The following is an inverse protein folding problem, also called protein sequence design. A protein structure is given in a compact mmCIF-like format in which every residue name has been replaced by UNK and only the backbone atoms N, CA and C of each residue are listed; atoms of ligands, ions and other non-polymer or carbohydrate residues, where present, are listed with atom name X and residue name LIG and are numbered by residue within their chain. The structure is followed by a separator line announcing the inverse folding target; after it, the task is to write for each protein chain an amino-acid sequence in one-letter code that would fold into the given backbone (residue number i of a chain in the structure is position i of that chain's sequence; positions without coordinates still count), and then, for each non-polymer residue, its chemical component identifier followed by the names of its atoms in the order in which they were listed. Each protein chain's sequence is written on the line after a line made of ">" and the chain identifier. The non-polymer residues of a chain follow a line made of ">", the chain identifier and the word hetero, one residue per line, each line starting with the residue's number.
data_IF_252553463734
#
_entry.id   IF_252553463734
#
_cell.length_a   1.000
_cell.length_b   1.000
_cell.length_c   1.000
_cell.angle_alpha   90.00
_cell.angle_beta   90.00
_cell.angle_gamma   90.00
#
_symmetry.space_group_name_H-M   'P 1'
#
loop_
_entity.id
_entity.type
_entity.pdbx_description
1 polymer ?
#
# COMPACT_ATOMS: atom_id res chain seq x y z
N UNK A 1 -7.56 -11.31 104.59
CA UNK A 1 -8.90 -10.89 104.17
C UNK A 1 -8.84 -9.62 104.62
N UNK A 2 -8.02 -8.57 103.66
CA UNK A 2 -8.89 -7.13 103.40
C UNK A 2 -9.47 -6.87 102.22
N UNK A 3 -10.41 -6.35 102.01
CA UNK A 3 -11.53 -6.06 100.94
C UNK A 3 -10.44 -4.83 100.48
N UNK A 4 -10.44 -4.30 98.75
CA UNK A 4 -10.44 -2.89 98.71
C UNK A 4 -11.80 -2.70 97.71
N UNK A 5 -11.36 -1.74 97.61
CA UNK A 5 -12.55 -0.52 96.88
C UNK A 5 -12.79 -0.94 95.20
N UNK A 6 -14.09 -1.06 95.03
CA UNK A 6 -14.27 -0.93 93.60
C UNK A 6 -14.23 0.42 92.84
N UNK A 7 -13.04 1.09 92.26
CA UNK A 7 -13.12 1.65 90.85
C UNK A 7 -14.43 1.75 89.84
N UNK A 8 -15.33 2.39 89.71
CA UNK A 8 -15.69 2.13 88.82
C UNK A 8 -15.77 3.38 87.83
N UNK A 9 -15.61 2.97 86.48
CA UNK A 9 -15.99 3.96 85.02
C UNK A 9 -14.64 4.25 84.25
N UNK A 10 -14.51 3.21 83.77
CA UNK A 10 -13.49 3.98 82.41
C UNK A 10 -14.26 2.73 81.09
N UNK A 11 -15.21 3.97 80.34
CA UNK A 11 -15.60 2.99 79.28
C UNK A 11 -14.59 2.99 78.17
N UNK A 12 -14.31 2.16 77.46
CA UNK A 12 -13.07 2.16 76.36
C UNK A 12 -13.80 3.55 75.21
N UNK A 13 -12.60 4.25 74.91
CA UNK A 13 -13.41 5.48 74.05
C UNK A 13 -14.14 4.96 72.91
N UNK A 14 -14.78 5.50 71.98
CA UNK A 14 -15.91 5.02 71.43
C UNK A 14 -14.54 4.65 69.91
N UNK A 15 -14.34 3.42 68.90
CA UNK A 15 -13.56 3.15 68.25
C UNK A 15 -14.34 4.20 67.23
N UNK A 16 -13.53 5.18 66.58
CA UNK A 16 -14.09 6.31 65.83
C UNK A 16 -14.19 5.02 64.35
N UNK A 17 -15.18 4.73 63.48
CA UNK A 17 -15.24 4.48 62.34
C UNK A 17 -14.19 4.77 61.40
N UNK A 18 -12.90 3.81 60.93
CA UNK A 18 -11.77 4.20 59.94
C UNK A 18 -13.09 5.06 58.75
N UNK A 19 -11.87 6.25 58.38
CA UNK A 19 -12.84 6.79 57.14
C UNK A 19 -12.84 6.18 56.21
N UNK A 20 -14.22 6.64 55.27
CA UNK A 20 -14.58 5.63 54.22
C UNK A 20 -13.26 5.60 53.62
N UNK A 21 -12.87 4.67 52.42
CA UNK A 21 -11.59 4.33 51.44
C UNK A 21 -12.00 5.99 50.74
N UNK A 22 -11.12 6.23 50.21
CA UNK A 22 -11.05 7.35 49.42
C UNK A 22 -12.03 6.90 48.04
N UNK A 23 -12.40 7.37 47.12
CA UNK A 23 -13.32 6.95 45.94
C UNK A 23 -12.71 6.60 45.10
N UNK A 24 -12.95 5.56 44.38
CA UNK A 24 -11.55 4.90 43.79
C UNK A 24 -11.27 6.39 42.95
N UNK A 25 -9.85 6.58 42.54
CA UNK A 25 -9.38 8.13 41.92
C UNK A 25 -10.06 7.70 40.40
N UNK A 26 -11.14 8.58 40.36
CA UNK A 26 -11.82 8.92 38.64
C UNK A 26 -11.05 8.28 37.68
N UNK A 27 -10.98 7.49 36.89
CA UNK A 27 -10.39 7.01 35.89
C UNK A 27 -9.26 8.18 35.41
N UNK A 28 -8.01 8.71 35.52
CA UNK A 28 -7.92 9.68 34.88
C UNK A 28 -8.05 9.63 33.45
N UNK A 29 -8.86 11.02 33.38
CA UNK A 29 -9.37 11.18 31.42
C UNK A 29 -8.32 11.00 31.32
N UNK A 30 -8.04 9.66 30.42
CA UNK A 30 -6.80 9.25 30.54
C UNK A 30 -5.95 9.38 29.05
N UNK A 31 -5.76 10.40 29.07
CA UNK A 31 -4.62 11.48 28.41
C UNK A 31 -5.85 11.48 27.06
N UNK A 32 -6.75 11.69 27.20
CA UNK A 32 -8.24 12.29 25.81
C UNK A 32 -7.85 11.65 24.81
N UNK A 33 -6.97 10.47 24.32
CA UNK A 33 -5.76 10.44 23.41
C UNK A 33 -6.75 11.81 22.26
N UNK A 34 -5.27 12.76 21.97
CA UNK A 34 -5.58 13.75 21.23
C UNK A 34 -6.28 13.55 19.92
N UNK A 35 -7.70 13.56 19.58
CA UNK A 35 -8.33 12.97 18.62
C UNK A 35 -7.86 12.92 17.42
N UNK A 36 -7.27 11.88 17.09
CA UNK A 36 -6.72 11.68 16.17
C UNK A 36 -7.41 12.27 14.72
N UNK A 37 -7.60 13.17 14.08
CA UNK A 37 -8.64 13.57 13.42
C UNK A 37 -7.46 13.44 11.80
N UNK A 38 -7.93 12.45 11.31
CA UNK A 38 -7.76 12.36 9.95
C UNK A 38 -7.64 13.38 8.96
N UNK A 39 -6.65 13.50 8.03
CA UNK A 39 -6.46 14.43 7.35
C UNK A 39 -7.71 14.88 6.24
N UNK A 40 -8.35 13.54 5.61
CA UNK A 40 -9.75 13.25 4.93
C UNK A 40 -10.23 11.67 5.54
N UNK A 41 -11.58 11.78 5.06
CA UNK A 41 -12.53 10.73 5.48
C UNK A 41 -12.89 10.65 4.05
N UNK A 42 -12.94 8.86 3.32
CA UNK A 42 -13.39 7.99 2.19
C UNK A 42 -14.36 6.72 2.41
N UNK A 43 -15.41 7.33 1.43
CA UNK A 43 -16.11 6.08 1.59
C UNK A 43 -16.35 4.77 0.63
N UNK A 44 -15.44 5.31 -0.08
CA UNK A 44 -15.52 4.26 -1.96
C UNK A 44 -14.14 4.43 -2.21
N UNK A 45 -13.96 3.36 -2.64
CA UNK A 45 -12.63 2.98 -3.63
C UNK A 45 -12.02 4.46 -4.46
N UNK A 46 -13.35 4.81 -4.92
CA UNK A 46 -13.07 5.93 -6.13
C UNK A 46 -12.57 7.36 -5.62
N UNK A 47 -12.93 7.34 -4.07
CA UNK A 47 -12.43 8.20 -3.58
C UNK A 47 -10.71 8.34 -2.71
N UNK A 48 -10.86 6.82 -2.54
CA UNK A 48 -9.58 6.62 -2.14
C UNK A 48 -8.61 7.22 -2.57
N UNK A 49 -7.96 6.32 -4.03
CA UNK A 49 -7.05 7.07 -4.58
C UNK A 49 -7.44 7.55 -6.11
N UNK A 50 -7.88 8.87 -5.90
CA UNK A 50 -8.17 10.35 -7.10
C UNK A 50 -7.52 10.24 -8.12
N UNK A 51 -7.93 9.97 -9.57
CA UNK A 51 -7.33 10.57 -10.64
C UNK A 51 -6.48 11.65 -10.41
N UNK A 52 -5.37 11.39 -11.27
CA UNK A 52 -4.75 13.00 -11.31
C UNK A 52 -4.27 13.45 -12.87
N UNK A 53 -4.81 13.98 -13.25
CA UNK A 53 -4.75 14.96 -14.47
C UNK A 53 -3.01 15.36 -14.17
N UNK A 54 -2.25 15.18 -15.79
CA UNK A 54 -0.89 16.15 -15.56
C UNK A 54 -0.92 17.60 -15.48
N UNK A 55 -1.89 17.79 -16.28
CA UNK A 55 -2.71 19.26 -15.88
C UNK A 55 -3.15 20.02 -14.42
N UNK A 56 -3.16 19.43 -13.31
CA UNK A 56 -3.39 19.78 -12.22
C UNK A 56 -2.40 20.08 -11.47
N UNK A 57 -2.03 21.52 -10.53
CA UNK A 57 -1.16 21.84 -9.77
C UNK A 57 -0.89 20.42 -8.80
N UNK A 58 0.09 19.69 -8.62
CA UNK A 58 0.27 18.54 -7.58
C UNK A 58 0.00 19.41 -6.20
N UNK A 59 -0.99 19.29 -5.95
CA UNK A 59 -1.15 20.02 -4.27
C UNK A 59 -1.09 18.80 -3.47
N UNK A 60 -0.07 19.55 -3.09
CA UNK A 60 1.21 18.53 -1.63
C UNK A 60 1.69 17.37 -2.39
N UNK A 61 3.23 17.55 -2.16
CA UNK A 61 3.78 16.13 -2.12
C UNK A 61 3.61 15.49 -0.45
N UNK A 62 2.31 15.67 0.14
CA UNK A 62 2.42 15.40 1.64
C UNK A 62 1.80 14.17 1.75
N UNK A 63 2.23 13.38 2.47
CA UNK A 63 1.57 11.99 2.97
C UNK A 63 1.19 12.46 4.12
N UNK A 64 -0.52 11.84 3.62
CA UNK A 64 -1.75 12.20 4.54
C UNK A 64 -2.33 10.88 4.98
N UNK A 65 -2.84 10.92 6.41
CA UNK A 65 -3.77 10.07 7.12
C UNK A 65 -5.19 10.11 6.39
N UNK A 66 -5.71 8.82 6.10
CA UNK A 66 -6.53 8.99 5.36
C UNK A 66 -7.77 8.18 6.07
N UNK A 67 -8.85 8.54 6.54
CA UNK A 67 -9.95 7.15 7.32
C UNK A 67 -10.78 6.74 5.95
N UNK A 68 -10.84 5.35 6.26
CA UNK A 68 -11.62 4.23 5.38
C UNK A 68 -12.65 4.07 5.88
N UNK A 69 -13.74 4.85 5.59
CA UNK A 69 -14.64 5.16 6.89
C UNK A 69 -15.53 3.48 7.09
N UNK A 70 -16.11 2.71 6.03
CA UNK A 70 -17.04 1.48 6.13
C UNK A 70 -15.54 0.55 7.03
N UNK A 71 -14.46 0.87 7.39
CA UNK A 71 -13.69 -0.28 7.91
C UNK A 71 -13.47 0.73 9.27
N UNK A 72 -13.43 1.93 9.63
CA UNK A 72 -12.74 2.64 10.42
C UNK A 72 -11.49 2.80 10.80
N UNK A 73 -10.72 2.21 9.72
CA UNK A 73 -9.06 1.90 9.65
C UNK A 73 -8.27 3.46 8.90
N UNK A 74 -7.21 3.86 9.78
CA UNK A 74 -6.60 5.03 9.40
C UNK A 74 -5.55 4.51 8.39
N UNK A 75 -4.97 4.84 7.36
CA UNK A 75 -4.13 4.47 6.20
C UNK A 75 -3.27 5.83 6.19
N UNK A 76 -2.35 5.37 5.95
CA UNK A 76 -0.80 6.58 5.54
C UNK A 76 -0.47 6.18 4.17
N UNK A 77 -1.28 7.53 3.49
CA UNK A 77 -1.25 7.23 2.18
C UNK A 77 -0.37 8.11 1.39
N UNK A 78 0.89 7.72 0.89
CA UNK A 78 1.96 8.32 0.07
C UNK A 78 1.63 8.52 -1.36
N UNK A 79 2.62 9.46 -1.86
CA UNK A 79 2.47 9.60 -3.24
C UNK A 79 4.40 9.87 -3.59
N UNK A 80 5.06 9.49 -2.94
CA UNK A 80 6.44 9.79 -3.91
C UNK A 80 6.35 9.37 -5.73
N UNK A 81 7.21 9.79 -6.23
CA UNK A 81 7.33 9.39 -7.19
C UNK A 81 8.17 7.98 -7.04
N UNK A 82 7.42 7.22 -8.03
CA UNK A 82 8.69 5.58 -8.09
C UNK A 82 9.95 5.87 -8.80
N UNK A 83 10.87 5.48 -8.12
CA UNK A 83 12.41 5.24 -8.85
C UNK A 83 12.47 3.80 -9.37
N UNK A 84 13.86 3.41 -10.44
CA UNK A 84 14.24 2.32 -10.58
C UNK A 84 14.63 1.44 -9.58
N UNK A 85 15.04 2.28 -8.45
CA UNK A 85 15.77 1.87 -7.05
C UNK A 85 14.45 0.84 -6.50
N UNK A 86 13.14 1.42 -6.38
CA UNK A 86 11.68 0.79 -5.72
C UNK A 86 11.86 -0.33 -6.74
N UNK A 87 11.30 -0.36 -8.04
CA UNK A 87 11.21 -1.66 -8.50
C UNK A 87 12.11 -2.45 -8.87
N UNK A 88 13.20 -2.41 -8.57
CA UNK A 88 14.51 -2.80 -8.40
C UNK A 88 14.04 -4.04 -7.17
N UNK A 89 13.63 -3.60 -5.71
CA UNK A 89 13.06 -3.92 -4.79
C UNK A 89 12.45 -5.27 -4.96
N UNK A 90 11.13 -4.66 -5.75
CA UNK A 90 9.91 -5.81 -6.20
C UNK A 90 10.14 -6.38 -7.92
N UNK A 91 11.05 -6.33 -8.01
CA UNK A 91 11.51 -6.91 -9.37
C UNK A 91 11.42 -8.57 -9.42
N UNK A 92 11.68 -9.46 -8.38
CA UNK A 92 12.34 -10.92 -8.07
C UNK A 92 10.24 -11.20 -7.58
N UNK A 93 9.44 -10.53 -7.30
CA UNK A 93 8.39 -11.11 -6.94
C UNK A 93 7.77 -10.73 -8.56
N UNK A 94 7.76 -9.44 -8.98
CA UNK A 94 7.03 -9.14 -10.18
C UNK A 94 7.28 -9.94 -11.73
N UNK A 95 8.86 -11.39 -11.25
CA UNK A 95 9.49 -11.81 -12.26
C UNK A 95 9.12 -13.66 -12.16
N UNK A 96 8.98 -13.59 -10.70
CA UNK A 96 8.99 -14.71 -11.04
C UNK A 96 7.64 -15.33 -9.53
N UNK A 97 6.94 -14.04 -9.02
CA UNK A 97 5.71 -15.02 -8.27
C UNK A 97 4.78 -14.85 -8.82
N UNK A 98 3.38 -15.31 -8.59
CA UNK A 98 1.96 -16.15 -9.07
C UNK A 98 1.23 -14.88 -8.11
N UNK A 99 0.39 -14.63 -8.90
CA UNK A 99 -0.84 -13.69 -8.46
C UNK A 99 -1.48 -14.24 -7.38
N UNK A 100 -1.63 -13.60 -6.35
CA UNK A 100 -2.59 -13.83 -5.21
C UNK A 100 -1.85 -15.01 -4.03
N UNK A 101 -0.76 -15.11 -3.80
CA UNK A 101 0.35 -15.73 -2.82
C UNK A 101 0.76 -15.29 -2.01
N UNK A 102 1.38 -15.74 -0.98
CA UNK A 102 2.53 -14.94 -0.08
C UNK A 102 3.76 -15.57 -0.56
N UNK A 103 4.52 -14.68 -0.18
CA UNK A 103 5.72 -14.80 -0.29
C UNK A 103 6.75 -14.27 0.94
N UNK A 104 7.94 -14.86 1.04
CA UNK A 104 8.93 -13.90 1.79
C UNK A 104 9.79 -13.59 0.88
N UNK A 105 10.55 -12.59 0.75
CA UNK A 105 11.58 -11.78 -0.16
C UNK A 105 12.88 -12.84 0.33
N UNK A 106 13.37 -13.22 -0.83
CA UNK A 106 14.18 -14.23 -1.33
C UNK A 106 15.41 -13.82 -0.73
N UNK A 107 16.85 -14.58 -0.14
CA UNK A 107 17.83 -13.90 0.54
C UNK A 107 18.84 -14.19 -1.21
N UNK A 108 19.50 -13.17 -1.16
CA UNK A 108 20.33 -12.74 -2.36
C UNK A 108 21.20 -13.42 -3.00
N UNK A 109 21.52 -14.74 -2.44
CA UNK A 109 22.20 -16.10 -3.02
C UNK A 109 21.15 -16.78 -3.57
N UNK A 110 19.96 -17.16 -2.90
CA UNK A 110 19.06 -17.69 -3.55
C UNK A 110 18.34 -16.93 -5.00
N UNK A 111 18.73 -15.49 -4.88
CA UNK A 111 18.18 -14.68 -6.00
C UNK A 111 18.96 -14.34 -7.19
N UNK A 112 20.41 -14.82 -7.17
CA UNK A 112 21.56 -15.60 -7.97
C UNK A 112 21.76 -16.80 -8.39
N UNK A 113 20.88 -17.80 -7.79
CA UNK A 113 21.10 -19.14 -8.02
C UNK A 113 19.56 -19.24 -9.04
N UNK A 114 18.86 -18.53 -9.04
CA UNK A 114 17.59 -18.18 -10.13
C UNK A 114 18.42 -17.67 -11.58
N UNK A 115 18.72 -16.86 -11.70
CA UNK A 115 19.51 -16.17 -12.29
C UNK A 115 20.26 -16.94 -12.93
N UNK A 116 21.48 -17.63 -12.22
CA UNK A 116 22.14 -18.44 -13.02
C UNK A 116 21.32 -19.70 -13.70
N UNK A 117 20.78 -20.57 -13.01
CA UNK A 117 19.59 -20.79 -13.91
C UNK A 117 18.89 -20.78 -14.97
N UNK A 118 18.39 -19.19 -15.10
CA UNK A 118 17.81 -19.28 -16.03
C UNK A 118 18.25 -18.46 -17.32
N UNK A 119 19.82 -18.09 -16.95
CA UNK A 119 20.82 -17.69 -18.10
C UNK A 119 21.27 -19.45 -18.33
N UNK A 120 20.97 -19.95 -18.26
CA UNK A 120 21.40 -21.39 -18.32
C UNK A 120 20.38 -22.46 -19.03
N UNK A 121 19.22 -21.93 -19.39
CA UNK A 121 17.76 -22.40 -19.89
C UNK A 121 17.51 -23.87 -19.17
N UNK A 122 17.98 -23.96 -17.87
CA UNK A 122 17.21 -25.25 -16.94
C UNK A 122 15.90 -24.64 -16.42
N UNK A 123 15.48 -25.14 -16.03
CA UNK A 123 13.69 -25.25 -15.98
C UNK A 123 13.94 -24.14 -14.71
N UNK A 124 13.46 -23.10 -14.59
CA UNK A 124 13.13 -22.06 -13.50
C UNK A 124 12.58 -22.19 -12.08
N UNK A 125 13.84 -21.88 -11.11
CA UNK A 125 13.01 -22.35 -9.72
C UNK A 125 12.16 -21.21 -9.41
N UNK A 126 11.31 -21.52 -8.90
CA UNK A 126 9.70 -20.61 -9.18
C UNK A 126 10.11 -20.60 -7.76
N UNK A 127 9.55 -19.45 -7.36
CA UNK A 127 9.29 -18.73 -5.48
C UNK A 127 8.88 -19.44 -4.94
N UNK A 128 9.32 -20.26 -4.21
CA UNK A 128 8.69 -20.63 -2.91
C UNK A 128 7.66 -19.94 -2.11
N UNK A 129 6.46 -20.54 -1.94
CA UNK A 129 5.33 -20.00 -1.49
C UNK A 129 5.46 -19.85 -0.19
N UNK A 130 4.77 -19.04 0.58
CA UNK A 130 4.71 -19.14 2.01
C UNK A 130 3.24 -20.08 2.17
N UNK A 131 3.31 -21.54 2.34
CA UNK A 131 2.42 -22.02 2.45
C UNK A 131 1.62 -21.68 4.11
N UNK A 132 2.37 -21.11 5.08
CA UNK A 132 1.66 -21.40 6.37
C UNK A 132 1.37 -19.54 6.09
N UNK A 133 1.03 -18.75 5.73
CA UNK A 133 0.85 -17.66 6.06
C UNK A 133 -0.20 -16.89 6.44
N UNK A 134 0.42 -16.16 7.42
CA UNK A 134 -0.43 -15.57 8.44
C UNK A 134 -0.51 -13.79 8.61
N UNK A 135 -1.00 -13.27 7.37
CA UNK A 135 -0.63 -11.93 7.49
C UNK A 135 -1.40 -10.80 8.80
N UNK A 136 -0.71 -10.21 9.12
CA UNK A 136 -0.81 -9.56 10.55
C UNK A 136 -1.89 -8.40 9.54
N UNK A 137 -2.79 -7.93 9.94
CA UNK A 137 -3.77 -6.77 10.25
C UNK A 137 -3.05 -5.51 10.96
N UNK A 138 -1.57 -5.01 10.09
CA UNK A 138 -1.44 -3.52 10.55
C UNK A 138 -3.09 -2.39 11.23
N UNK A 139 -2.43 -1.73 12.20
CA UNK A 139 -3.50 -0.61 12.61
C UNK A 139 -3.55 0.47 11.52
N UNK A 140 -1.79 0.49 10.98
CA UNK A 140 -2.42 2.04 10.11
C UNK A 140 -1.79 1.53 9.22
N UNK A 141 -2.03 0.79 8.12
CA UNK A 141 -1.06 0.79 6.98
C UNK A 141 -0.85 1.48 6.23
N UNK A 142 0.22 1.82 5.06
CA UNK A 142 0.49 2.24 4.48
C UNK A 142 0.46 2.09 2.75
N UNK A 143 -0.23 3.43 2.10
CA UNK A 143 -0.95 3.20 0.75
C UNK A 143 0.35 4.03 -0.38
N UNK A 144 0.73 3.39 -0.95
CA UNK A 144 1.82 4.20 -1.71
C UNK A 144 0.47 4.45 -3.50
N UNK A 145 -0.35 5.31 -3.47
CA UNK A 145 -0.57 6.37 -4.63
C UNK A 145 0.25 6.79 -5.56
N UNK A 146 1.02 5.44 -6.36
CA UNK A 146 1.67 5.76 -7.55
C UNK A 146 1.30 6.01 -9.06
N UNK A 147 1.96 6.53 -9.54
CA UNK A 147 1.86 7.23 -10.79
C UNK A 147 0.83 6.14 -11.43
N UNK A 148 0.90 5.04 -11.53
CA UNK A 148 0.28 3.34 -12.12
C UNK A 148 -1.37 3.57 -11.03
N UNK A 149 -1.35 4.23 -10.22
CA UNK A 149 -2.61 4.07 -9.56
C UNK A 149 -3.37 5.46 -9.58
N UNK A 150 -2.74 6.57 -10.22
CA UNK A 150 -3.20 7.91 -10.12
C UNK A 150 -3.64 8.20 -11.87
N UNK A 151 -2.77 7.88 -12.46
CA UNK A 151 -2.82 8.26 -13.94
C UNK A 151 -3.57 8.25 -14.95
N UNK A 152 -4.66 8.57 -14.98
CA UNK A 152 -5.89 8.23 -16.18
C UNK A 152 -5.38 7.51 -17.57
N UNK A 153 -6.29 6.79 -18.56
CA UNK A 153 -5.92 6.23 -19.55
C UNK A 153 -6.28 7.49 -20.60
N UNK A 154 -6.55 8.76 -20.15
CA UNK A 154 -7.33 9.88 -20.72
C UNK A 154 -6.03 10.97 -20.73
N UNK A 155 -4.92 11.32 -20.24
CA UNK A 155 -4.11 11.62 -19.94
C UNK A 155 -3.78 12.92 -20.50
N UNK A 156 -3.41 13.93 -20.08
CA UNK A 156 -3.03 15.16 -20.88
C UNK A 156 -1.77 15.14 -21.27
N UNK A 157 -1.60 15.35 -23.06
CA UNK A 157 -0.25 15.12 -23.89
C UNK A 157 0.01 16.48 -23.70
N UNK A 158 1.07 17.15 -23.73
CA UNK A 158 1.45 18.72 -23.76
C UNK A 158 2.43 18.40 -25.05
N UNK A 159 3.12 18.36 -24.97
CA UNK A 159 3.69 17.35 -26.58
C UNK A 159 3.59 17.35 -27.33
N UNK A 160 2.57 18.29 -28.50
CA UNK A 160 2.03 18.12 -29.68
C UNK A 160 3.68 18.61 -31.01
N UNK A 161 3.89 17.40 -31.23
CA UNK A 161 5.20 16.77 -32.35
C UNK A 161 4.50 17.41 -34.03
N UNK A 162 2.62 17.07 -34.00
CA UNK A 162 1.74 16.89 -34.87
C UNK A 162 1.59 18.60 -35.82
N UNK A 163 1.94 19.46 -35.15
CA UNK A 163 1.38 21.00 -35.46
C UNK A 163 0.08 21.17 -35.34
N UNK A 164 -0.73 20.55 -34.34
CA UNK A 164 -2.09 20.06 -34.01
C UNK A 164 -2.32 21.84 -32.86
N UNK A 165 -1.05 22.47 -32.73
CA UNK A 165 -1.41 24.07 -31.66
C UNK A 165 -1.85 25.01 -32.41
N UNK A 166 -2.84 24.98 -32.69
CA UNK A 166 -3.40 26.05 -32.87
C UNK A 166 -3.03 27.72 -32.98
N UNK A 167 -2.52 28.22 -33.67
CA UNK A 167 -1.95 29.39 -34.42
C UNK A 167 -1.63 30.31 -33.76
N UNK A 168 -1.86 30.68 -32.42
CA UNK A 168 -1.31 31.71 -31.37
C UNK A 168 -0.55 30.80 -29.70
N UNK A 169 0.21 30.20 -30.45
CA UNK A 169 1.17 29.59 -29.35
C UNK A 169 0.93 29.58 -27.88
N UNK A 170 -0.12 28.59 -27.58
CA UNK A 170 -0.42 28.43 -26.67
C UNK A 170 -0.09 27.37 -26.21
N UNK A 171 1.13 27.15 -24.86
CA UNK A 171 1.68 26.40 -23.81
C UNK A 171 0.29 25.61 -23.55
N UNK A 172 -0.52 25.01 -23.82
CA UNK A 172 -1.22 23.87 -23.10
C UNK A 172 -1.48 22.40 -23.52
N UNK A 173 -2.68 22.19 -23.30
CA UNK A 173 -2.67 20.43 -23.84
C UNK A 173 -3.07 20.41 -24.95
N UNK A 174 -2.95 19.55 -25.68
CA UNK A 174 -3.15 18.92 -27.43
C UNK A 174 -3.98 17.84 -26.98
N UNK A 175 -5.55 18.28 -27.56
CA UNK A 175 -6.96 17.59 -27.14
C UNK A 175 -6.68 16.67 -28.10
N UNK A 176 -6.45 16.65 -29.76
CA UNK A 176 -6.08 16.18 -31.09
C UNK A 176 -5.18 14.51 -30.26
N UNK A 177 -3.60 15.31 -29.96
CA UNK A 177 -3.14 13.94 -29.68
C UNK A 177 -3.22 13.18 -28.31
N UNK A 178 -4.00 14.02 -27.17
CA UNK A 178 -4.76 13.11 -25.91
C UNK A 178 -5.38 12.27 -26.84
N UNK A 179 -6.97 12.81 -27.09
CA UNK A 179 -7.53 11.57 -27.54
C UNK A 179 -6.61 10.29 -28.23
N UNK A 180 -6.07 10.77 -29.50
CA UNK A 180 -5.63 9.82 -30.49
C UNK A 180 -4.86 8.50 -29.30
N UNK A 181 -4.16 9.21 -28.20
CA UNK A 181 -3.49 8.55 -27.78
C UNK A 181 -3.95 7.35 -26.77
N UNK A 182 -4.92 7.83 -26.55
CA UNK A 182 -5.88 7.54 -25.02
C UNK A 182 -6.87 6.11 -25.83
N UNK A 183 -7.72 6.68 -27.16
CA UNK A 183 -8.00 5.44 -28.25
C UNK A 183 -6.79 4.35 -28.43
N UNK A 184 -5.66 4.62 -28.44
CA UNK A 184 -4.60 3.65 -28.53
C UNK A 184 -4.54 2.61 -27.63
N UNK A 185 -4.31 3.47 -26.30
CA UNK A 185 -4.33 2.85 -24.95
C UNK A 185 -5.49 2.00 -24.55
N UNK A 186 -6.22 2.61 -25.02
CA UNK A 186 -7.74 1.89 -24.48
C UNK A 186 -8.14 0.40 -25.24
N UNK A 187 -7.12 0.50 -26.71
CA UNK A 187 -7.61 -0.49 -27.38
C UNK A 187 -6.26 -1.81 -26.93
N UNK A 188 -5.46 -1.53 -25.95
CA UNK A 188 -4.47 -2.30 -25.66
C UNK A 188 -4.64 -2.72 -24.44
N UNK A 189 -4.64 -4.11 -24.04
CA UNK A 189 -5.17 -5.08 -22.78
C UNK A 189 -3.59 -4.50 -21.79
N UNK A 190 -3.97 -3.93 -20.81
CA UNK A 190 -3.20 -3.75 -19.56
C UNK A 190 -3.51 -4.43 -18.81
N UNK A 191 -2.14 -4.72 -17.75
CA UNK A 191 -2.12 -5.44 -16.54
C UNK A 191 -1.69 -4.47 -15.16
N UNK A 192 -2.38 -4.29 -14.26
CA UNK A 192 -1.65 -3.77 -12.94
C UNK A 192 -1.53 -4.48 -11.79
N UNK A 193 -0.19 -4.55 -11.78
CA UNK A 193 0.42 -5.53 -11.06
C UNK A 193 0.48 -4.55 -9.13
N UNK A 194 -0.25 -5.03 -8.41
CA UNK A 194 0.24 -4.72 -6.96
C UNK A 194 1.12 -5.43 -6.27
N UNK A 195 1.88 -4.71 -5.42
CA UNK A 195 2.65 -5.66 -4.04
C UNK A 195 2.03 -5.03 -3.13
N UNK A 196 1.38 -5.82 -2.41
CA UNK A 196 1.08 -5.51 -1.05
C UNK A 196 2.03 -6.73 -0.07
N UNK A 197 1.82 -5.91 1.31
CA UNK A 197 2.74 -6.17 2.60
C UNK A 197 2.23 -6.24 3.39
N UNK A 198 3.22 -7.47 4.40
CA UNK A 198 2.71 -6.90 6.05
C UNK A 198 3.55 -8.10 6.31
N UNK A 199 3.39 -7.80 8.20
CA UNK A 199 4.18 -9.08 8.69
C UNK A 199 3.67 -10.15 8.71
N UNK A 200 4.07 -11.25 9.20
CA UNK A 200 4.18 -12.58 9.12
C UNK A 200 4.39 -13.03 10.44
N UNK A 201 2.53 -13.40 11.32
CA UNK A 201 2.40 -13.50 12.72
C UNK A 201 3.16 -14.97 12.86
N UNK A 202 3.86 -14.45 14.22
CA UNK A 202 4.60 -15.37 14.95
C UNK A 202 3.94 -16.55 15.73
N UNK A 203 2.88 -16.30 16.06
CA UNK A 203 1.79 -16.74 17.05
C UNK A 203 0.41 -16.50 16.78
N UNK A 204 -0.78 -17.26 16.77
CA UNK A 204 -1.99 -17.22 16.09
C UNK A 204 -2.84 -16.07 17.17
N UNK A 205 -2.01 -15.48 18.32
CA UNK A 205 -2.79 -15.08 19.24
C UNK A 205 -2.07 -13.88 20.08
N UNK A 206 -1.45 -13.10 18.71
CA UNK A 206 -0.76 -11.77 19.59
C UNK A 206 -2.02 -10.65 19.29
N UNK A 207 -2.11 -10.07 20.23
CA UNK A 207 -2.90 -8.54 20.51
C UNK A 207 -1.49 -7.79 20.91
N UNK A 208 -1.70 -6.52 19.92
CA UNK A 208 -0.79 -5.53 20.23
C UNK A 208 0.88 -5.71 19.81
N UNK A 209 1.01 -4.40 19.35
CA UNK A 209 2.85 -4.06 18.38
C UNK A 209 3.70 -4.68 18.22
N UNK A 210 4.20 -5.47 18.56
CA UNK A 210 4.98 -6.73 18.96
C UNK A 210 5.40 -7.71 17.91
N UNK A 211 4.86 -7.18 16.64
CA UNK A 211 5.56 -8.01 15.19
C UNK A 211 6.56 -8.51 15.29
N UNK A 212 7.45 -9.18 15.54
CA UNK A 212 8.78 -9.64 15.73
C UNK A 212 8.62 -10.04 14.26
N UNK A 213 7.75 -10.29 13.47
CA UNK A 213 7.35 -10.89 11.94
C UNK A 213 8.46 -10.38 10.91
N UNK A 214 8.80 -11.95 10.01
CA UNK A 214 9.44 -11.08 8.83
C UNK A 214 8.32 -10.34 7.61
N UNK A 215 8.89 -9.80 6.91
CA UNK A 215 7.90 -9.46 5.99
C UNK A 215 8.05 -10.59 4.72
N UNK A 216 6.21 -10.43 4.59
CA UNK A 216 5.36 -11.14 3.62
C UNK A 216 5.05 -10.29 2.73
N UNK A 217 5.13 -10.52 1.44
CA UNK A 217 4.52 -10.04 0.12
C UNK A 217 3.67 -10.73 -0.77
N UNK A 218 2.49 -9.97 -1.00
CA UNK A 218 1.27 -10.46 -2.16
C UNK A 218 1.93 -9.85 -3.02
N UNK A 219 1.56 -10.75 -4.64
CA UNK A 219 1.47 -9.69 -5.63
C UNK A 219 0.56 -10.06 -6.08
N UNK A 220 -0.58 -9.04 -6.39
CA UNK A 220 -1.73 -9.16 -7.24
C UNK A 220 -1.53 -8.55 -8.42
N UNK A 221 -2.50 -9.35 -9.55
CA UNK A 221 -2.39 -8.66 -10.72
C UNK A 221 -4.38 -8.01 -11.46
N UNK A 222 -4.85 -7.42 -12.31
CA UNK A 222 -5.96 -6.99 -12.45
C UNK A 222 -6.03 -6.35 -13.89
N UNK A 223 -6.95 -6.16 -14.26
CA UNK A 223 -6.72 -5.26 -16.06
C UNK A 223 -7.47 -3.99 -16.06
N UNK A 224 -7.61 -3.09 -15.20
CA UNK A 224 -7.97 -1.63 -15.02
C UNK A 224 -7.45 -1.04 -13.65
N UNK A 225 -7.36 0.02 -13.97
CA UNK A 225 -6.98 0.89 -12.71
C UNK A 225 -8.16 1.02 -11.54
N UNK A 226 -9.77 1.01 -12.21
CA UNK A 226 -10.42 0.85 -11.25
C UNK A 226 -10.22 -0.86 -10.09
N UNK A 227 -9.97 -1.37 -10.93
CA UNK A 227 -10.00 -2.78 -9.93
C UNK A 227 -8.68 -2.87 -9.02
N UNK A 228 -8.01 -1.51 -9.78
CA UNK A 228 -6.44 -1.94 -8.74
C UNK A 228 -7.01 -1.08 -7.41
N UNK A 229 -7.32 0.02 -7.90
CA UNK A 229 -7.83 1.04 -6.38
C UNK A 229 -8.97 0.69 -5.58
N UNK A 230 -9.74 -0.40 -5.82
CA UNK A 230 -10.68 -0.83 -5.06
C UNK A 230 -10.00 -1.76 -4.69
N UNK A 231 -9.02 -2.98 -4.95
CA UNK A 231 -8.33 -3.77 -4.63
C UNK A 231 -7.64 -3.21 -3.11
N UNK A 232 -6.94 -2.31 -3.45
CA UNK A 232 -6.10 -1.23 -2.59
C UNK A 232 -7.01 -0.60 -1.69
N UNK A 233 -8.07 -0.58 -1.54
CA UNK A 233 -9.07 0.32 -0.69
C UNK A 233 -9.61 -1.10 0.43
N UNK A 234 -10.13 -2.50 -0.36
CA UNK A 234 -10.34 -3.06 0.36
C UNK A 234 -9.34 -3.94 1.18
N UNK A 235 -8.01 -4.20 0.49
CA UNK A 235 -6.49 -4.45 1.14
C UNK A 235 -5.98 -4.05 2.18
N UNK A 236 -6.33 -2.41 2.02
CA UNK A 236 -5.47 -2.03 2.80
C UNK A 236 -6.60 -1.53 4.46
N UNK A 237 -8.16 -1.28 4.04
CA UNK A 237 -8.97 -1.32 4.79
C UNK A 237 -9.58 -2.16 5.76
N UNK A 238 -9.92 -3.33 4.81
CA UNK A 238 -10.29 -4.82 5.93
C UNK A 238 -9.44 -5.37 6.21
N UNK A 239 -8.27 -5.89 5.30
CA UNK A 239 -6.85 -6.81 6.09
C UNK A 239 -5.65 -6.02 6.85
N UNK A 240 -5.70 -4.05 6.72
CA UNK A 240 -4.76 -4.05 7.27
C UNK A 240 -3.57 -4.06 6.53
N UNK A 241 -3.57 -4.53 5.45
CA UNK A 241 -2.02 -4.50 4.48
C UNK A 241 -1.84 -2.99 3.68
N UNK A 242 -0.07 -3.10 3.89
CA UNK A 242 0.11 -1.87 2.82
C UNK A 242 0.59 -2.52 1.30
N UNK A 243 -0.14 -1.42 0.94
CA UNK A 243 0.09 -1.44 -0.50
C UNK A 243 1.78 -0.91 -0.84
N UNK A 244 2.77 -1.72 -0.92
CA UNK A 244 4.25 -1.16 -1.16
C UNK A 244 4.91 -0.91 -2.05
N UNK A 245 3.74 -1.19 -3.64
CA UNK A 245 4.45 -0.59 -4.66
C UNK A 245 3.31 -1.00 -6.05
N UNK A 246 3.22 -0.25 -6.90
CA UNK A 246 2.24 -0.75 -8.00
C UNK A 246 3.18 -0.09 -9.35
N UNK A 247 3.04 -1.26 -10.67
CA UNK A 247 3.02 -0.84 -12.06
C UNK A 247 2.32 -1.11 -12.62
N UNK A 248 2.51 -0.60 -14.50
CA UNK A 248 1.45 -1.20 -15.29
C UNK A 248 2.35 -1.84 -16.30
N UNK A 249 1.99 -3.03 -16.63
CA UNK A 249 2.19 -3.38 -18.09
C UNK A 249 1.40 -3.64 -19.26
N UNK A 250 1.88 -3.83 -20.23
CA UNK A 250 0.87 -4.29 -21.52
C UNK A 250 0.69 -6.06 -21.30
N UNK A 251 -0.15 -6.86 -21.40
CA UNK A 251 -0.83 -7.86 -21.25
C UNK A 251 -0.22 -8.45 -22.63
N UNK A 252 0.62 -9.30 -22.58
CA UNK A 252 1.63 -10.22 -23.60
C UNK A 252 2.56 -10.05 -23.39
N UNK A 253 2.95 -8.74 -22.47
CA UNK A 253 4.32 -8.60 -22.77
C UNK A 253 5.18 -8.99 -21.52
N UNK A 254 4.43 -9.45 -20.36
CA UNK A 254 4.70 -9.67 -18.69
C UNK A 254 6.04 -10.65 -18.60
N UNK A 255 6.70 -10.62 -18.22
CA UNK A 255 7.91 -11.62 -17.25
C UNK A 255 7.49 -13.22 -17.54
N UNK A 256 5.76 -13.50 -17.43
CA UNK A 256 5.58 -15.12 -18.08
C UNK A 256 5.74 -15.37 -19.63
N UNK A 257 5.33 -14.02 -20.39
CA UNK A 257 5.60 -14.23 -21.75
C UNK A 257 6.91 -13.99 -22.47
N UNK A 258 7.26 -12.96 -21.90
CA UNK A 258 8.98 -12.60 -22.20
C UNK A 258 10.05 -12.70 -21.75
N UNK A 259 10.80 -13.12 -22.29
CA UNK A 259 12.43 -13.49 -21.63
C UNK A 259 12.86 -12.43 -21.91
N UNK A 260 12.91 -10.70 -20.85
CA UNK A 260 13.31 -9.11 -21.46
C UNK A 260 13.69 -8.85 -20.24
N UNK A 261 14.00 -7.26 -20.69
CA UNK A 261 14.93 -6.86 -19.68
C UNK A 261 13.58 -5.18 -19.71
N UNK A 262 13.06 -5.26 -18.11
CA UNK A 262 12.19 -4.04 -17.88
C UNK A 262 12.73 -2.74 -18.21
N UNK A 263 11.89 -2.03 -19.02
CA UNK A 263 12.39 -0.78 -19.41
C UNK A 263 11.66 0.02 -18.75
N UNK A 264 11.61 0.97 -17.76
CA UNK A 264 10.46 2.21 -17.44
C UNK A 264 10.31 3.07 -18.79
N UNK A 265 8.57 3.34 -18.72
CA UNK A 265 8.38 4.46 -19.64
C UNK A 265 7.59 5.79 -18.74
N UNK A 266 7.87 7.03 -18.93
CA UNK A 266 7.42 8.07 -17.89
C UNK A 266 5.69 8.36 -17.94
N UNK A 267 5.07 8.03 -19.18
CA UNK A 267 3.94 8.52 -19.70
C UNK A 267 3.33 6.98 -19.91
N UNK A 268 1.80 7.17 -19.28
CA UNK A 268 0.92 5.27 -19.45
C UNK A 268 0.92 5.10 -20.67
N UNK A 269 0.85 6.00 -21.64
CA UNK A 269 0.08 5.91 -23.00
C UNK A 269 1.46 5.25 -23.81
N UNK A 270 2.69 5.95 -23.49
CA UNK A 270 3.95 4.97 -24.01
C UNK A 270 4.07 3.39 -23.91
N UNK A 271 2.93 2.36 -23.18
CA UNK A 271 2.64 1.29 -23.03
C UNK A 271 1.88 0.97 -24.16
N UNK A 272 1.34 1.64 -25.04
CA UNK A 272 0.42 1.10 -26.09
C UNK A 272 1.57 1.50 -27.20
N UNK A 273 2.86 2.11 -27.25
CA UNK A 273 3.94 2.24 -28.61
C UNK A 273 4.47 1.00 -28.91
N UNK A 274 4.29 0.57 -30.07
CA UNK A 274 5.44 -0.76 -30.24
C UNK A 274 6.88 -0.17 -29.54
N UNK A 275 7.75 -1.60 -29.95
CA UNK A 275 8.90 -1.36 -29.39
C UNK A 275 9.79 -2.14 -30.52
N UNK A 276 10.94 -1.74 -30.85
CA UNK A 276 11.26 -2.44 -32.18
C UNK A 276 12.54 -3.50 -32.08
N UNK A 277 12.66 -3.68 -30.02
CA UNK A 277 12.72 -5.02 -29.40
C UNK A 277 12.09 -5.63 -28.92
N UNK A 278 11.79 -6.75 -29.24
CA UNK A 278 10.91 -8.18 -28.58
C UNK A 278 11.83 -8.33 -27.30
N UNK A 279 12.62 -7.61 -26.57
CA UNK A 279 13.08 -8.71 -25.66
C UNK A 279 12.97 -7.50 -24.68
N UNK A 280 12.69 -6.58 -24.90
CA UNK A 280 12.14 -4.98 -23.53
C UNK A 280 10.84 -5.59 -23.32
N UNK A 281 10.57 -5.07 -22.29
CA UNK A 281 9.28 -5.56 -21.18
C UNK A 281 9.06 -3.59 -20.87
N UNK A 282 8.44 -3.10 -21.27
CA UNK A 282 8.02 -1.46 -20.69
C UNK A 282 6.74 -1.62 -19.25
N UNK A 283 7.63 -1.19 -18.49
CA UNK A 283 6.83 -0.83 -17.34
C UNK A 283 7.02 0.83 -17.11
N UNK A 284 5.45 0.74 -16.91
CA UNK A 284 5.30 1.94 -15.82
C UNK A 284 4.91 2.17 -14.80
N UNK A 285 5.52 3.28 -14.05
CA UNK A 285 5.60 3.59 -12.63
C UNK A 285 6.03 4.86 -11.85
#
# INVERSE_FOLDING_TARGET
>A
MPAFPSMIGMAPPASFPPPPPPPPPEPSAGLMGTSFNPTAEVDTPNQFIQVQYTSESISDFSSRVIRIAPFRRNVLMTRPSAHVADYKEFEWLLKHGSSEIWYEKPTKAHLRSIRTLEANRWAPDELLPLLNARPVSLETPKVWASAAMTTPTDDDIFECTGGHTTHDGYAGTCRECTETKSEVLESVPLIYCLVFSTCQASDPFVHGAHFNGRQIYKLFKCGSREAAVAEAFYAAGVNGWSLAFSCVMKLGEEFEERSGTAKKVNELWMLAEEDDDEKTIKVFY
#
